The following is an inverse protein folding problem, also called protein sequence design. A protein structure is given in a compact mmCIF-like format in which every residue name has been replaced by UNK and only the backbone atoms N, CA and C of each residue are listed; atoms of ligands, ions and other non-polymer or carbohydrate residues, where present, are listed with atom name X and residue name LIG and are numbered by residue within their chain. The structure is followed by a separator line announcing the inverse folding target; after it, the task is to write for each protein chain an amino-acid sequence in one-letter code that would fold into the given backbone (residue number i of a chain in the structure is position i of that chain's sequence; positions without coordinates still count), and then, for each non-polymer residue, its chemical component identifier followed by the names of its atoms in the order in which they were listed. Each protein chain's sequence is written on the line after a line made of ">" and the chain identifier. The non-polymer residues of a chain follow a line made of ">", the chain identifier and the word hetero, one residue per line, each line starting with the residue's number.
data_IF_203589511981
#
_entry.id   IF_203589511981
#
_cell.length_a   1.000
_cell.length_b   1.000
_cell.length_c   1.000
_cell.angle_alpha   90.00
_cell.angle_beta   90.00
_cell.angle_gamma   90.00
#
_symmetry.space_group_name_H-M   'P 1'
#
loop_
_entity.id
_entity.type
_entity.pdbx_description
1 polymer ?
#
# COMPACT_ATOMS: atom_id res chain seq x y z
N UNK A 1 -19.18 0.87 24.46
CA UNK A 1 -18.71 0.73 22.74
C UNK A 1 -17.25 -0.15 22.52
N UNK A 2 -17.00 -1.35 22.40
CA UNK A 2 -16.15 -2.38 21.78
C UNK A 2 -15.39 -1.38 21.17
N UNK A 3 -14.00 -0.82 21.31
CA UNK A 3 -13.18 -0.75 20.78
C UNK A 3 -13.06 -1.59 19.44
N UNK A 4 -13.06 -0.88 18.09
CA UNK A 4 -13.02 -2.02 16.83
C UNK A 4 -11.99 -2.36 17.12
N UNK A 5 -12.28 -3.63 16.47
CA UNK A 5 -10.56 -4.84 16.99
C UNK A 5 -9.58 -4.13 15.89
N UNK A 6 -8.59 -3.61 16.34
CA UNK A 6 -7.37 -3.28 15.20
C UNK A 6 -6.06 -3.79 15.89
N UNK A 7 -6.32 -5.59 15.87
CA UNK A 7 -5.31 -6.16 15.70
C UNK A 7 -3.82 -6.37 15.96
N UNK A 8 -3.32 -5.31 14.58
CA UNK A 8 -2.12 -4.74 14.28
C UNK A 8 -1.80 -3.66 14.68
N UNK A 9 -2.73 -2.70 15.57
CA UNK A 9 -2.13 -1.58 16.27
C UNK A 9 -0.68 -1.40 16.93
N UNK A 10 -0.17 -0.54 16.61
CA UNK A 10 1.28 0.05 16.71
C UNK A 10 2.15 -1.19 16.14
N UNK A 11 1.99 -2.43 15.21
CA UNK A 11 2.88 -2.77 13.72
C UNK A 11 2.91 -1.29 12.56
N UNK A 12 4.32 -1.40 12.46
CA UNK A 12 4.94 -0.92 11.19
C UNK A 12 5.17 -1.83 10.01
N UNK A 13 4.76 -1.32 8.68
CA UNK A 13 5.16 -2.16 8.22
C UNK A 13 5.96 -1.28 6.81
N UNK A 14 6.93 -1.82 5.81
CA UNK A 14 7.34 -1.51 4.34
C UNK A 14 7.34 -1.82 4.11
N UNK A 15 6.59 -1.55 2.76
CA UNK A 15 5.84 -2.44 1.94
C UNK A 15 7.02 -1.67 0.42
N UNK A 16 7.73 -3.27 -0.17
CA UNK A 16 8.04 -3.15 -1.33
C UNK A 16 7.21 -3.15 -2.83
N UNK A 17 6.08 -3.95 -2.67
CA UNK A 17 5.49 -4.47 -3.64
C UNK A 17 4.61 -3.79 -4.46
N UNK A 18 4.20 -4.74 -5.91
CA UNK A 18 3.77 -3.91 -6.71
C UNK A 18 2.88 -4.60 -7.43
N UNK A 19 1.98 -4.45 -8.29
CA UNK A 19 0.90 -4.64 -8.96
C UNK A 19 -0.42 -5.04 -8.34
N UNK A 20 -0.60 -6.72 -7.84
CA UNK A 20 -1.81 -6.83 -7.28
C UNK A 20 -1.74 -7.48 -5.84
N UNK A 21 -0.83 -9.01 -6.29
CA UNK A 21 -1.15 -10.03 -5.12
C UNK A 21 0.21 -9.52 -3.55
N UNK A 22 0.93 -8.80 -3.30
CA UNK A 22 1.92 -8.09 -3.00
C UNK A 22 0.86 -6.59 -1.90
N UNK A 23 0.79 -5.94 -2.81
CA UNK A 23 -0.32 -4.61 -2.23
C UNK A 23 -1.56 -5.22 -1.31
N UNK A 24 -2.09 -5.94 -1.96
CA UNK A 24 -3.17 -6.77 -1.24
C UNK A 24 -2.89 -7.79 -0.05
N UNK A 25 -1.46 -8.05 0.29
CA UNK A 25 -0.93 -8.36 1.89
C UNK A 25 -0.98 -6.73 2.08
N UNK A 26 -0.07 -5.72 1.88
CA UNK A 26 -0.54 -4.66 3.01
C UNK A 26 -1.44 -3.66 3.37
N UNK A 27 -2.76 -4.13 2.08
CA UNK A 27 -3.92 -3.67 2.05
C UNK A 27 -4.91 -4.35 3.55
N UNK A 28 -4.64 -5.36 3.76
CA UNK A 28 -4.99 -6.56 4.75
C UNK A 28 -4.22 -5.80 6.02
N UNK A 29 -3.34 -5.65 5.70
CA UNK A 29 -2.53 -5.11 7.40
C UNK A 29 -2.96 -4.11 7.58
N UNK A 30 -3.13 -3.19 6.78
CA UNK A 30 -3.69 -1.61 7.24
C UNK A 30 -4.90 -1.86 7.22
N UNK A 31 -5.70 -2.66 6.97
CA UNK A 31 -6.87 -2.49 7.35
C UNK A 31 -7.38 -3.08 8.73
N UNK A 32 -6.64 -4.34 9.02
CA UNK A 32 -6.13 -4.83 10.61
C UNK A 32 -5.53 -3.98 11.37
N UNK A 33 -5.19 -3.02 11.20
CA UNK A 33 -4.57 -1.21 12.20
C UNK A 33 -3.45 -1.16 11.76
N UNK A 34 -2.99 -2.14 11.27
CA UNK A 34 -0.92 -1.73 11.23
C UNK A 34 -0.71 -0.37 10.13
N UNK A 35 0.40 0.26 10.60
CA UNK A 35 0.72 1.83 9.70
C UNK A 35 1.46 1.41 8.73
N UNK A 36 1.05 1.29 7.46
CA UNK A 36 2.07 0.71 6.58
C UNK A 36 2.61 1.50 5.33
N UNK A 37 3.67 1.74 5.04
CA UNK A 37 3.95 2.68 4.28
C UNK A 37 4.50 1.97 2.87
N UNK A 38 3.71 2.58 1.89
CA UNK A 38 4.56 2.04 0.51
C UNK A 38 5.48 2.51 0.51
N UNK A 39 7.02 1.79 -0.34
CA UNK A 39 8.14 2.56 -1.10
C UNK A 39 7.90 2.27 -2.35
N UNK A 40 7.71 3.72 -3.24
CA UNK A 40 7.46 3.21 -4.84
C UNK A 40 8.68 3.94 -5.32
N UNK A 41 8.85 3.23 -6.42
CA UNK A 41 10.35 3.75 -7.06
C UNK A 41 10.50 5.19 -7.84
N UNK A 42 11.13 6.20 -7.32
CA UNK A 42 11.24 7.02 -7.75
C UNK A 42 12.16 7.14 -8.95
N UNK A 43 11.26 8.13 -10.01
CA UNK A 43 9.90 9.44 -10.38
C UNK A 43 8.56 8.83 -10.33
N UNK A 44 8.78 7.48 -11.05
CA UNK A 44 7.26 7.30 -11.47
C UNK A 44 6.33 6.68 -10.39
N UNK A 45 6.67 6.12 -9.50
CA UNK A 45 5.76 6.06 -8.48
C UNK A 45 5.23 4.22 -9.34
N UNK A 46 4.47 3.80 -8.16
CA UNK A 46 3.79 2.62 -8.95
C UNK A 46 2.93 2.58 -9.81
N UNK A 47 3.18 1.68 -11.09
CA UNK A 47 2.66 2.17 -12.61
C UNK A 47 1.31 1.35 -12.51
N UNK A 48 0.78 1.30 -11.74
CA UNK A 48 -0.71 0.47 -11.68
C UNK A 48 -1.78 1.87 -10.76
N UNK A 49 -0.98 3.63 -10.40
CA UNK A 49 -1.43 4.58 -10.36
C UNK A 49 -2.11 5.25 -11.94
N UNK A 50 -1.32 4.63 -12.91
CA UNK A 50 -2.01 5.04 -14.61
C UNK A 50 -2.30 3.60 -15.50
N UNK A 51 -2.48 2.98 -14.53
CA UNK A 51 -3.29 1.69 -15.97
C UNK A 51 -4.52 2.07 -16.33
N UNK A 52 -4.77 1.87 -17.63
CA UNK A 52 -6.13 1.54 -18.49
C UNK A 52 -6.66 0.82 -18.21
N UNK A 53 -7.96 0.78 -18.73
CA UNK A 53 -9.19 -0.62 -18.91
C UNK A 53 -9.15 -1.10 -17.77
N UNK A 54 -9.22 -2.54 -17.79
CA UNK A 54 -9.39 -3.23 -16.71
C UNK A 54 -8.71 -2.75 -15.40
N UNK A 55 -7.35 -2.19 -15.94
CA UNK A 55 -6.58 -2.00 -15.00
C UNK A 55 -6.69 -0.73 -14.05
N UNK A 56 -7.71 0.13 -14.08
CA UNK A 56 -8.28 1.57 -13.87
C UNK A 56 -8.64 1.51 -12.45
N UNK A 57 -8.10 1.72 -11.54
CA UNK A 57 -8.62 1.87 -10.23
C UNK A 57 -7.56 1.06 -9.28
N UNK A 58 -6.72 0.04 -10.14
CA UNK A 58 -6.05 -0.81 -9.28
C UNK A 58 -5.09 0.11 -8.00
N UNK A 59 -4.59 1.26 -8.34
CA UNK A 59 -3.63 1.58 -7.08
C UNK A 59 -4.77 2.00 -6.17
N UNK A 60 -5.95 2.44 -6.04
CA UNK A 60 -6.54 2.81 -5.16
C UNK A 60 -7.52 1.56 -4.33
N UNK A 61 -7.79 0.71 -5.50
CA UNK A 61 -8.40 -0.48 -4.66
C UNK A 61 -7.33 -1.37 -3.86
N UNK A 62 -6.21 -1.79 -4.33
CA UNK A 62 -4.91 -2.33 -3.40
C UNK A 62 -3.95 -1.28 -2.68
N UNK A 63 -3.82 -0.07 -2.63
CA UNK A 63 -3.23 0.92 -2.15
C UNK A 63 -3.80 1.95 -1.00
N UNK A 64 -5.16 1.25 -0.77
CA UNK A 64 -5.87 2.66 0.27
C UNK A 64 -5.60 1.76 1.61
N UNK A 65 -5.40 3.20 2.43
CA UNK A 65 -5.06 2.66 3.86
C UNK A 65 -4.15 3.14 3.98
N UNK A 66 -3.01 3.37 3.02
CA UNK A 66 -1.28 3.14 3.27
C UNK A 66 -0.75 4.37 3.05
N UNK A 67 0.06 4.82 3.66
CA UNK A 67 0.63 6.14 3.31
C UNK A 67 1.70 5.47 2.55
N UNK A 68 2.17 6.38 1.02
CA UNK A 68 3.12 6.55 0.47
C UNK A 68 4.17 7.48 0.27
N UNK A 69 5.49 6.86 -0.21
CA UNK A 69 6.58 7.88 -0.46
C UNK A 69 7.69 6.86 -1.97
N UNK A 70 7.95 7.82 -2.55
CA UNK A 70 8.47 7.51 -3.46
C UNK A 70 9.92 7.82 -3.67
N UNK A 71 11.04 6.82 -3.73
CA UNK A 71 12.21 7.49 -3.59
C UNK A 71 13.10 6.06 -4.62
N UNK A 72 14.15 7.18 -4.60
CA UNK A 72 15.07 6.28 -5.70
C UNK A 72 16.55 5.38 -4.57
N UNK A 73 16.36 4.36 -4.26
CA UNK A 73 17.03 3.32 -3.03
C UNK A 73 18.55 3.60 -3.87
N UNK A 74 19.11 3.46 -5.18
CA UNK A 74 20.16 3.44 -5.64
C UNK A 74 21.03 4.84 -5.75
N UNK A 75 21.01 6.15 -4.71
CA UNK A 75 21.31 7.21 -4.95
C UNK A 75 21.86 7.28 -3.29
#
# INVERSE_FOLDING_TARGET
>A
MTSALRPLEGVRVVEFSHMVMGPTCGLILADLGADVVKVEPAPGGDKTRRLPGSGSGYFGTYNRNKRSIAVNLKS
#
